data_IF_133353309373
#
_entry.id   IF_133353309373
#
_cell.length_a   1.000
_cell.length_b   1.000
_cell.length_c   1.000
_cell.angle_alpha   90.00
_cell.angle_beta   90.00
_cell.angle_gamma   90.00
#
_symmetry.space_group_name_H-M   'P 1'
#
loop_
_entity.id
_entity.type
_entity.pdbx_description
1 polymer ?
#
# COMPACT_ATOMS: atom_id res chain seq x y z
N UNK A 1 2.12 -22.90 -14.70
CA UNK A 1 3.90 -22.20 -14.87
C UNK A 1 2.95 -21.10 -15.49
N UNK A 2 3.89 -19.89 -15.21
CA UNK A 2 3.25 -18.79 -15.76
C UNK A 2 4.62 -18.13 -15.66
N UNK A 3 5.02 -17.24 -16.60
CA UNK A 3 5.62 -16.14 -16.81
C UNK A 3 5.65 -14.61 -16.21
N UNK A 4 5.95 -14.33 -15.13
CA UNK A 4 5.79 -13.19 -14.04
C UNK A 4 6.71 -12.03 -14.30
N UNK A 5 6.76 -10.93 -14.36
CA UNK A 5 7.36 -10.04 -14.41
C UNK A 5 7.24 -8.96 -13.13
N UNK A 6 7.98 -8.97 -12.03
CA UNK A 6 8.00 -7.77 -11.10
C UNK A 6 8.49 -6.58 -11.30
N UNK A 7 7.41 -5.30 -11.70
CA UNK A 7 8.40 -4.32 -11.47
C UNK A 7 8.20 -3.28 -9.98
N UNK A 8 10.19 -3.45 -9.98
CA UNK A 8 10.24 -2.77 -8.73
C UNK A 8 11.07 -3.71 -7.67
N UNK A 9 12.05 -3.19 -7.33
CA UNK A 9 13.27 -4.11 -6.28
C UNK A 9 13.21 -3.73 -5.12
N UNK A 10 12.06 -3.14 -4.21
CA UNK A 10 11.34 -3.04 -2.97
C UNK A 10 10.99 -4.07 -1.95
N UNK A 11 11.15 -4.05 -0.98
CA UNK A 11 10.75 -4.92 0.16
C UNK A 11 9.23 -6.14 -0.40
N UNK A 12 8.32 -5.10 -0.48
CA UNK A 12 7.40 -5.86 -1.24
C UNK A 12 7.40 -6.67 -2.31
N UNK A 13 8.00 -5.93 -3.93
CA UNK A 13 8.34 -6.19 -4.97
C UNK A 13 9.27 -7.53 -4.81
N UNK A 14 10.04 -7.48 -4.05
CA UNK A 14 11.20 -8.42 -3.95
C UNK A 14 10.16 -9.99 -3.40
N UNK A 15 9.56 -9.71 -2.21
CA UNK A 15 8.65 -10.94 -1.37
C UNK A 15 7.98 -11.39 -2.13
N UNK A 16 7.49 -10.18 -3.24
CA UNK A 16 6.19 -11.38 -4.17
C UNK A 16 6.69 -11.76 -5.33
N UNK A 17 8.46 -11.94 -5.36
CA UNK A 17 8.66 -12.28 -6.69
C UNK A 17 9.31 -13.69 -5.98
N UNK A 18 9.99 -13.45 -4.78
CA UNK A 18 10.31 -14.71 -4.11
C UNK A 18 9.07 -15.55 -3.70
N UNK A 19 7.91 -14.95 -3.29
CA UNK A 19 5.97 -16.17 -3.26
C UNK A 19 6.17 -16.76 -4.65
N UNK A 20 6.30 -16.20 -5.68
CA UNK A 20 5.74 -16.37 -7.11
C UNK A 20 6.70 -17.13 -7.43
N UNK A 21 7.80 -17.42 -7.28
CA UNK A 21 8.94 -18.66 -7.67
C UNK A 21 8.79 -19.68 -7.23
N UNK A 22 8.37 -19.61 -5.64
CA UNK A 22 8.25 -20.91 -4.75
C UNK A 22 6.78 -21.12 -5.13
N UNK A 23 6.01 -20.65 -5.83
CA UNK A 23 4.73 -21.15 -6.70
C UNK A 23 4.95 -22.18 -8.12
N UNK A 24 6.51 -22.22 -8.20
CA UNK A 24 6.89 -22.76 -9.38
C UNK A 24 6.43 -22.10 -10.36
N UNK A 25 6.33 -20.51 -10.61
CA UNK A 25 6.05 -19.71 -12.02
C UNK A 25 7.68 -19.00 -12.23
N UNK A 26 7.83 -18.79 -13.71
CA UNK A 26 9.21 -18.63 -13.80
C UNK A 26 9.05 -16.77 -13.48
N UNK A 27 9.58 -16.18 -12.48
CA UNK A 27 9.56 -14.94 -12.31
C UNK A 27 11.13 -13.51 -12.63
N UNK A 28 10.18 -12.68 -13.06
CA UNK A 28 11.75 -11.63 -13.85
C UNK A 28 11.27 -10.76 -12.65
N UNK A 29 12.98 -9.91 -11.93
CA UNK A 29 12.79 -9.13 -10.88
C UNK A 29 13.47 -7.49 -11.80
N UNK A 30 12.85 -6.66 -12.04
CA UNK A 30 13.24 -5.75 -12.82
C UNK A 30 13.48 -4.30 -11.48
N UNK A 31 14.24 -3.64 -12.12
CA UNK A 31 14.72 -2.51 -10.65
C UNK A 31 15.11 -1.33 -11.95
N UNK A 32 14.06 -0.09 -11.99
CA UNK A 32 14.61 1.29 -12.58
C UNK A 32 15.46 1.95 -12.66
N UNK A 33 17.08 1.05 -11.50
CA UNK A 33 18.30 1.47 -11.46
C UNK A 33 18.92 0.13 -12.22
N UNK A 34 19.77 0.42 -13.28
CA UNK A 34 20.47 -0.74 -13.59
C UNK A 34 21.61 -1.20 -12.58
N UNK A 35 22.19 0.04 -11.83
CA UNK A 35 23.14 -0.47 -11.30
C UNK A 35 22.69 -1.24 -10.01
N UNK A 36 21.72 -1.25 -9.75
CA UNK A 36 21.19 -1.92 -8.09
C UNK A 36 20.31 -3.46 -9.03
N UNK A 37 20.03 -3.35 -10.04
CA UNK A 37 20.01 -4.75 -10.42
C UNK A 37 21.49 -5.67 -10.95
N UNK A 38 22.60 -4.54 -11.06
CA UNK A 38 23.64 -5.32 -10.71
C UNK A 38 24.14 -5.98 -9.67
N UNK A 39 23.84 -4.94 -8.43
CA UNK A 39 24.43 -5.24 -7.26
C UNK A 39 23.68 -6.35 -6.92
N UNK A 40 22.32 -6.75 -7.20
CA UNK A 40 21.21 -7.33 -6.48
C UNK A 40 21.53 -8.90 -7.24
N UNK A 41 22.03 -8.84 -8.58
CA UNK A 41 22.64 -10.26 -9.00
C UNK A 41 24.03 -11.04 -8.55
N UNK A 42 24.95 -10.04 -7.84
CA UNK A 42 26.09 -10.44 -7.12
C UNK A 42 26.04 -11.11 -5.70
N UNK A 43 25.05 -9.98 -5.37
CA UNK A 43 24.66 -10.37 -3.82
C UNK A 43 23.45 -11.36 -3.32
N UNK A 44 22.97 -11.36 -4.34
CA UNK A 44 21.33 -12.03 -4.11
C UNK A 44 20.49 -11.29 -2.51
N UNK A 45 20.95 -10.09 -2.11
CA UNK A 45 20.24 -9.76 -1.09
C UNK A 45 20.37 -8.37 -0.91
N UNK A 46 18.88 -7.43 -0.69
CA UNK A 46 18.91 -6.32 0.03
C UNK A 46 19.07 -6.18 1.36
N UNK A 47 20.16 -5.89 2.16
CA UNK A 47 20.39 -5.72 3.65
C UNK A 47 19.72 -4.30 3.67
N UNK A 48 19.53 -2.94 2.75
CA UNK A 48 18.63 -2.35 3.57
C UNK A 48 17.37 -2.40 3.71
N UNK A 49 16.41 -3.23 2.50
CA UNK A 49 14.91 -2.84 2.16
C UNK A 49 14.36 -4.43 2.98
N UNK A 50 15.41 -5.61 2.63
CA UNK A 50 14.33 -6.97 3.45
C UNK A 50 15.96 -7.60 4.08
N UNK A 51 16.45 -7.09 4.66
CA UNK A 51 17.96 -7.54 5.81
C UNK A 51 17.46 -9.72 5.66
N UNK A 52 18.45 -10.15 5.35
CA UNK A 52 18.47 -11.65 6.21
C UNK A 52 17.45 -11.95 5.23
N UNK A 53 17.06 -12.07 3.79
CA UNK A 53 16.65 -12.63 2.51
C UNK A 53 17.04 -12.90 1.49
N UNK A 54 17.19 -14.05 1.28
CA UNK A 54 18.14 -14.49 -0.22
C UNK A 54 16.88 -13.98 -1.20
N UNK A 55 17.59 -13.41 -2.70
CA UNK A 55 16.68 -14.08 -3.60
C UNK A 55 17.28 -15.00 -4.17
N UNK A 56 16.21 -16.52 -4.53
CA UNK A 56 16.30 -17.16 -4.96
C UNK A 56 17.14 -17.13 -6.43
N UNK A 57 18.14 -18.24 -7.03
CA UNK A 57 18.94 -17.78 -7.82
C UNK A 57 18.18 -18.20 -8.99
N UNK A 58 17.14 -18.91 -8.66
CA UNK A 58 15.95 -19.04 -10.01
C UNK A 58 15.26 -17.91 -10.33
N UNK A 59 14.76 -16.74 -9.70
CA UNK A 59 14.38 -15.35 -9.98
C UNK A 59 15.74 -14.33 -11.02
N UNK A 60 15.04 -14.01 -12.18
CA UNK A 60 15.99 -13.29 -12.76
C UNK A 60 16.15 -11.66 -12.36
N UNK A 61 17.23 -11.46 -12.63
CA UNK A 61 17.17 -9.76 -12.23
C UNK A 61 17.84 -9.18 -13.05
N UNK A 62 17.17 -7.84 -13.52
CA UNK A 62 17.33 -7.25 -14.33
C UNK A 62 17.25 -5.57 -14.63
N UNK A 63 17.99 -4.65 -15.08
CA UNK A 63 17.49 -3.56 -15.40
C UNK A 63 17.17 -2.74 -16.53
N UNK A 64 16.71 -3.90 -17.43
CA UNK A 64 16.53 -3.65 -18.79
C UNK A 64 14.91 -4.20 -18.69
N UNK A 65 14.27 -3.24 -19.12
CA UNK A 65 12.58 -3.12 -19.13
C UNK A 65 12.31 -3.76 -20.62
N UNK A 66 12.92 -4.13 -22.06
CA UNK A 66 12.51 -4.87 -22.76
C UNK A 66 12.43 -6.18 -22.06
N UNK A 67 13.90 -6.78 -21.87
CA UNK A 67 13.73 -8.16 -21.32
C UNK A 67 12.49 -8.22 -20.13
N UNK A 68 12.64 -7.33 -19.43
CA UNK A 68 11.61 -7.63 -18.61
C UNK A 68 9.90 -7.61 -19.11
N UNK A 69 10.09 -7.11 -19.71
CA UNK A 69 8.20 -7.15 -20.39
C UNK A 69 8.22 -8.08 -21.99
N UNK A 70 9.57 -8.70 -22.15
CA UNK A 70 9.51 -9.84 -23.22
C UNK A 70 8.50 -10.92 -22.63
N UNK A 71 7.23 -10.63 -23.19
CA UNK A 71 6.17 -11.41 -23.07
C UNK A 71 5.59 -12.11 -22.33
N UNK A 72 5.64 -11.53 -20.74
CA UNK A 72 5.22 -12.01 -20.15
C UNK A 72 3.56 -12.51 -19.94
N UNK A 73 3.38 -13.64 -18.97
CA UNK A 73 1.44 -13.56 -18.65
C UNK A 73 1.11 -12.32 -18.05
N UNK A 74 1.82 -11.82 -16.60
CA UNK A 74 1.53 -11.19 -16.06
C UNK A 74 2.80 -10.23 -15.26
N UNK A 75 2.17 -8.74 -15.31
CA UNK A 75 3.04 -8.13 -14.84
C UNK A 75 2.45 -7.44 -13.67
N UNK A 76 3.26 -7.38 -12.46
CA UNK A 76 3.29 -7.11 -10.90
C UNK A 76 4.20 -5.55 -10.73
N UNK A 77 3.22 -4.17 -10.75
CA UNK A 77 3.63 -3.15 -10.35
C UNK A 77 4.00 -3.22 -8.83
N UNK A 78 5.08 -2.86 -8.67
CA UNK A 78 5.58 -3.09 -7.19
C UNK A 78 6.01 -1.54 -6.53
N UNK A 79 6.33 -0.50 -7.34
CA UNK A 79 7.01 0.55 -7.51
C UNK A 79 6.04 1.57 -6.40
N UNK A 80 6.55 2.49 -5.94
CA UNK A 80 6.54 3.22 -5.04
C UNK A 80 5.28 4.37 -5.61
N UNK A 81 3.69 4.30 -4.85
CA UNK A 81 2.62 5.10 -5.45
C UNK A 81 2.96 6.76 -6.37
N UNK A 82 4.16 7.23 -5.57
CA UNK A 82 4.75 8.60 -6.07
C UNK A 82 4.91 8.60 -7.90
N UNK A 83 5.52 7.57 -7.87
CA UNK A 83 6.56 6.98 -9.24
C UNK A 83 5.53 6.38 -10.29
N UNK A 84 4.52 6.02 -9.80
CA UNK A 84 3.77 5.07 -10.64
C UNK A 84 3.17 6.05 -12.14
N UNK A 85 2.77 6.91 -12.22
CA UNK A 85 2.38 7.56 -13.15
C UNK A 85 3.75 7.53 -14.79
N UNK A 86 4.85 8.09 -13.67
CA UNK A 86 6.31 8.12 -14.62
C UNK A 86 7.11 6.67 -15.10
N UNK A 87 6.51 5.84 -14.11
CA UNK A 87 6.93 4.40 -13.91
C UNK A 87 5.91 3.75 -15.75
N UNK A 88 4.35 3.80 -15.65
CA UNK A 88 3.61 3.48 -16.35
C UNK A 88 3.97 4.13 -17.44
N UNK A 89 3.60 4.88 -17.95
CA UNK A 89 4.09 6.01 -19.08
C UNK A 89 5.02 5.11 -19.68
N UNK A 90 6.46 5.39 -19.23
CA UNK A 90 7.75 5.01 -19.69
C UNK A 90 7.49 3.21 -20.40
N UNK A 91 6.96 2.87 -19.52
CA UNK A 91 6.50 1.40 -19.97
C UNK A 91 6.10 1.36 -20.90
N UNK A 92 4.79 1.87 -20.84
CA UNK A 92 3.37 1.64 -21.76
C UNK A 92 3.46 1.44 -23.28
N UNK A 93 4.77 1.77 -23.78
CA UNK A 93 5.18 1.54 -25.36
C UNK A 93 5.38 -0.32 -25.29
N UNK A 94 5.60 -1.64 -23.99
CA UNK A 94 6.44 -2.25 -24.41
C UNK A 94 5.42 -3.37 -23.98
N UNK A 95 3.83 -2.75 -23.38
CA UNK A 95 2.85 -3.48 -22.49
C UNK A 95 1.80 -3.88 -23.82
N UNK A 96 1.65 -5.57 -23.93
CA UNK A 96 0.92 -5.60 -25.31
C UNK A 96 -0.62 -5.52 -24.59
N UNK A 97 -1.55 -5.51 -25.78
CA UNK A 97 -2.78 -5.23 -25.67
C UNK A 97 -3.11 -6.90 -24.63
N UNK A 98 -4.43 -6.17 -23.73
CA UNK A 98 -5.12 -7.19 -23.02
C UNK A 98 -4.12 -7.59 -21.98
N UNK A 99 -2.94 -7.44 -21.87
CA UNK A 99 -1.76 -7.63 -20.60
C UNK A 99 -2.31 -7.47 -19.51
N UNK A 100 -2.51 -8.14 -18.13
CA UNK A 100 -2.46 -8.42 -17.08
C UNK A 100 -1.74 -7.71 -16.37
N UNK A 101 -1.71 -6.31 -15.16
CA UNK A 101 -1.20 -5.43 -14.59
C UNK A 101 -1.98 -5.96 -13.18
N UNK A 102 -0.76 -5.91 -12.34
CA UNK A 102 -1.52 -6.04 -11.12
C UNK A 102 -0.95 -5.38 -10.56
N UNK A 103 -1.79 -4.18 -9.96
CA UNK A 103 -0.85 -3.30 -8.63
C UNK A 103 -1.36 -3.78 -7.31
N UNK A 104 -0.11 -3.23 -6.63
CA UNK A 104 0.54 -3.98 -5.11
C UNK A 104 0.95 -2.35 -4.95
N UNK A 105 1.04 -1.25 -5.42
CA UNK A 105 1.20 -0.22 -4.58
C UNK A 105 -0.16 0.59 -3.66
N UNK A 106 0.42 1.01 -3.00
CA UNK A 106 -0.84 1.67 -1.97
C UNK A 106 -0.88 3.27 -2.25
N UNK A 107 -1.38 4.22 -2.53
CA UNK A 107 -1.73 5.46 -2.42
C UNK A 107 -2.50 6.12 -3.70
N UNK A 108 -2.67 7.04 -3.24
CA UNK A 108 -3.45 8.32 -4.04
C UNK A 108 -2.49 9.76 -4.73
N UNK A 109 -2.74 9.84 -6.16
CA UNK A 109 -1.94 10.62 -6.63
C UNK A 109 -2.35 12.14 -5.83
N UNK A 110 -1.54 13.03 -4.90
CA UNK A 110 -1.60 13.75 -4.99
C UNK A 110 -2.53 15.15 -5.66
N UNK A 111 -1.98 15.55 -7.16
CA UNK A 111 -2.72 16.13 -8.08
C UNK A 111 -3.92 15.91 -8.63
N UNK A 112 -3.93 14.88 -8.82
CA UNK A 112 -5.47 14.05 -9.54
C UNK A 112 -6.51 13.46 -8.59
N UNK A 113 -6.10 13.28 -7.50
CA UNK A 113 -6.74 12.65 -6.76
C UNK A 113 -6.92 11.06 -7.16
N UNK A 114 -5.80 10.50 -8.06
CA UNK A 114 -6.90 9.15 -8.94
C UNK A 114 -5.74 8.13 -8.18
N UNK A 115 -6.68 6.83 -7.60
CA UNK A 115 -5.72 5.92 -7.75
C UNK A 115 -5.18 5.12 -8.19
N UNK A 116 -4.12 4.43 -7.71
CA UNK A 116 -2.75 3.99 -8.77
C UNK A 116 -3.53 3.00 -9.98
N UNK A 117 -4.61 1.96 -9.82
CA UNK A 117 -4.84 1.35 -11.12
C UNK A 117 -5.58 2.46 -12.46
N UNK A 118 -5.95 3.38 -11.86
CA UNK A 118 -6.74 4.71 -12.22
C UNK A 118 -5.31 5.21 -13.09
N UNK A 119 -4.28 5.58 -12.76
CA UNK A 119 -3.37 6.10 -13.05
C UNK A 119 -2.65 5.48 -13.96
N UNK A 120 -2.26 3.64 -13.59
CA UNK A 120 -1.83 2.81 -14.64
C UNK A 120 -3.09 2.78 -16.12
N UNK A 121 -4.09 3.09 -15.61
CA UNK A 121 -4.84 2.55 -16.85
C UNK A 121 -5.11 3.90 -17.60
N UNK A 122 -4.95 5.31 -17.01
CA UNK A 122 -4.90 6.23 -17.89
C UNK A 122 -3.73 5.91 -18.80
N UNK A 123 -2.28 5.48 -18.46
CA UNK A 123 -1.12 5.94 -19.03
C UNK A 123 -0.43 4.74 -19.94
N UNK A 124 -1.55 3.49 -19.33
CA UNK A 124 -1.20 2.30 -20.45
C UNK A 124 -3.37 1.43 -20.51
N UNK A 125 -3.61 2.35 -21.76
CA UNK A 125 -5.43 2.34 -21.88
C UNK A 125 -5.57 0.63 -22.35
N UNK A 126 -4.36 -0.11 -23.15
CA UNK A 126 -4.59 -1.30 -23.78
C UNK A 126 -4.34 -2.86 -22.73
N UNK A 127 -4.50 -2.23 -20.99
CA UNK A 127 -3.74 -3.39 -19.86
C UNK A 127 -5.09 -3.50 -19.28
N UNK A 128 -5.10 -4.77 -18.67
CA UNK A 128 -6.18 -4.89 -17.70
C UNK A 128 -5.42 -4.92 -16.32
N UNK A 129 -5.52 -3.59 -15.77
CA UNK A 129 -5.47 -3.21 -14.24
C UNK A 129 -6.36 -3.99 -13.53
N UNK A 130 -5.30 -4.58 -12.41
CA UNK A 130 -6.26 -5.42 -11.13
C UNK A 130 -5.24 -4.75 -10.27
N UNK A 131 -5.97 -4.68 -9.08
CA UNK A 131 -4.82 -4.96 -7.55
C UNK A 131 -4.71 -5.96 -6.59
N UNK A 132 -3.63 -5.66 -5.65
CA UNK A 132 -3.76 -7.08 -4.79
C UNK A 132 -3.32 -5.66 -3.77
N UNK A 133 -4.16 -6.17 -2.15
CA UNK A 133 -4.06 -5.52 -1.02
C UNK A 133 -4.55 -6.38 -0.04
N UNK A 134 -3.99 -5.94 1.07
CA UNK A 134 -4.16 -6.80 2.59
C UNK A 134 -3.23 -6.60 3.33
N UNK A 135 -3.18 -7.08 5.09
CA UNK A 135 -2.68 -7.30 5.68
C UNK A 135 -0.99 -8.24 5.04
N UNK A 136 -0.36 -7.51 4.44
CA UNK A 136 1.01 -7.85 3.90
C UNK A 136 2.18 -8.24 4.30
N UNK A 137 3.07 -7.79 5.19
CA UNK A 137 4.21 -6.82 5.32
C UNK A 137 5.91 -8.24 4.84
N UNK A 138 6.44 -7.43 3.83
CA UNK A 138 7.45 -8.01 2.93
C UNK A 138 8.12 -9.10 3.95
N UNK A 139 8.66 -8.61 5.17
CA UNK A 139 9.38 -9.12 6.05
C UNK A 139 8.32 -10.87 6.37
N UNK A 140 7.52 -10.20 6.34
CA UNK A 140 6.70 -12.04 7.02
C UNK A 140 6.43 -12.70 5.50
N UNK A 141 5.68 -11.92 4.28
CA UNK A 141 5.94 -12.79 3.17
C UNK A 141 6.95 -13.65 3.02
N UNK A 142 8.40 -12.76 2.78
CA UNK A 142 9.62 -13.59 2.13
C UNK A 142 9.77 -14.47 2.92
N UNK A 143 9.40 -14.79 4.01
CA UNK A 143 9.79 -16.03 5.34
C UNK A 143 8.48 -16.99 5.18
N UNK A 144 8.01 -17.10 4.26
CA UNK A 144 7.00 -18.00 4.00
C UNK A 144 5.76 -17.75 5.29
N UNK A 145 5.48 -16.74 5.72
CA UNK A 145 4.58 -16.64 7.30
C UNK A 145 3.43 -16.61 6.40
N UNK A 146 2.26 -17.17 7.21
CA UNK A 146 0.97 -17.35 6.53
C UNK A 146 0.32 -16.12 6.51
N UNK A 147 -0.18 -15.49 5.12
CA UNK A 147 -0.09 -14.22 4.78
C UNK A 147 -1.60 -14.25 3.94
N UNK A 148 -2.75 -13.32 4.21
CA UNK A 148 -3.81 -13.28 3.73
C UNK A 148 -3.85 -12.07 2.97
N UNK A 149 -4.58 -11.92 1.55
CA UNK A 149 -4.89 -10.58 0.71
C UNK A 149 -6.02 -10.95 -0.16
N UNK A 150 -6.62 -10.15 -0.66
CA UNK A 150 -7.68 -9.64 -1.32
C UNK A 150 -6.42 -9.05 -2.73
N UNK A 151 -7.68 -10.09 -4.22
CA UNK A 151 -7.21 -9.20 -5.50
C UNK A 151 -8.58 -8.79 -5.88
N UNK A 152 -8.72 -7.97 -6.41
CA UNK A 152 -9.93 -7.29 -7.33
C UNK A 152 -9.62 -6.84 -8.58
N UNK A 153 -10.55 -7.37 -9.74
CA UNK A 153 -10.43 -6.99 -11.52
C UNK A 153 -11.34 -6.63 -11.74
N UNK A 154 -11.96 -5.76 -12.74
CA UNK A 154 -12.92 -5.68 -13.49
C UNK A 154 -13.78 -7.07 -13.71
N UNK A 155 -12.99 -8.14 -14.10
CA UNK A 155 -13.82 -9.31 -14.70
C UNK A 155 -13.18 -10.35 -14.05
N UNK A 156 -14.19 -10.98 -13.21
CA UNK A 156 -14.34 -12.11 -12.26
C UNK A 156 -13.35 -13.21 -12.48
N UNK A 157 -13.06 -13.84 -13.91
CA UNK A 157 -12.58 -14.74 -14.44
C UNK A 157 -10.69 -14.23 -14.08
N UNK A 158 -10.35 -13.13 -14.44
CA UNK A 158 -9.78 -12.39 -14.34
C UNK A 158 -8.98 -12.33 -12.73
N UNK A 159 -9.65 -12.16 -11.82
CA UNK A 159 -10.05 -12.59 -10.29
C UNK A 159 -9.35 -13.61 -9.91
N UNK A 160 -10.55 -14.36 -10.26
CA UNK A 160 -9.96 -15.81 -10.36
C UNK A 160 -8.74 -16.50 -10.47
N UNK A 161 -8.26 -16.29 -11.88
CA UNK A 161 -7.00 -16.36 -12.46
C UNK A 161 -5.45 -15.77 -11.58
N UNK A 162 -6.06 -14.34 -11.28
CA UNK A 162 -5.27 -14.09 -10.18
C UNK A 162 -4.82 -14.82 -8.44
N UNK A 163 -6.14 -14.95 -8.12
CA UNK A 163 -6.22 -16.08 -6.91
C UNK A 163 -5.87 -17.19 -6.98
N UNK A 164 -5.66 -17.93 -8.27
CA UNK A 164 -5.20 -19.46 -8.33
C UNK A 164 -3.05 -19.31 -8.56
N UNK A 165 -3.27 -17.89 -9.01
CA UNK A 165 -1.52 -18.04 -9.34
C UNK A 165 -0.77 -17.11 -8.09
N UNK A 166 -1.40 -16.79 -7.11
CA UNK A 166 -0.91 -16.07 -6.06
C UNK A 166 -1.22 -17.06 -5.12
N UNK A 167 -1.76 -17.49 -5.06
CA UNK A 167 -1.74 -18.70 -3.64
C UNK A 167 -1.54 -19.78 -3.21
N UNK A 168 -0.67 -20.39 -2.38
CA UNK A 168 0.12 -21.66 -1.75
C UNK A 168 -0.51 -21.92 -0.43
N UNK A 169 0.24 -22.93 0.20
CA UNK A 169 0.01 -23.00 1.72
C UNK A 169 0.28 -22.46 2.78
N UNK A 170 1.18 -21.03 2.29
CA UNK A 170 1.35 -19.67 3.09
C UNK A 170 1.04 -18.29 2.84
N UNK A 171 0.04 -18.41 1.92
CA UNK A 171 -0.50 -17.04 1.04
C UNK A 171 -2.14 -17.25 0.55
N UNK A 172 -3.10 -17.00 0.98
CA UNK A 172 -3.93 -17.30 1.14
C UNK A 172 -4.81 -15.64 -0.09
N UNK A 173 -5.98 -15.78 -0.89
CA UNK A 173 -6.14 -15.27 -1.35
C UNK A 173 -7.60 -14.84 -1.77
N UNK A 174 -8.08 -13.75 -1.16
CA UNK A 174 -9.79 -13.75 -1.94
C UNK A 174 -9.76 -12.99 -3.14
N UNK A 175 -11.09 -12.98 -3.07
CA UNK A 175 -11.52 -11.95 -4.66
C UNK A 175 -12.48 -10.89 -4.07
N UNK A 176 -12.60 -9.88 -4.81
CA UNK A 176 -13.56 -9.13 -4.89
C UNK A 176 -13.87 -8.63 -6.08
N UNK A 177 -15.10 -8.09 -6.39
CA UNK A 177 -15.27 -7.01 -7.41
C UNK A 177 -15.05 -5.39 -7.17
N UNK A 178 -14.59 -4.89 -5.86
CA UNK A 178 -14.42 -3.64 -5.81
C UNK A 178 -13.07 -3.19 -5.36
N UNK A 179 -12.64 -2.81 -6.79
CA UNK A 179 -11.27 -2.57 -6.76
C UNK A 179 -11.21 -0.70 -6.12
N UNK A 180 -11.89 -0.34 -6.37
CA UNK A 180 -11.94 0.59 -5.34
C UNK A 180 -11.67 1.22 -3.78
N UNK A 181 -12.64 0.34 -3.69
CA UNK A 181 -12.79 0.06 -1.90
C UNK A 181 -11.04 -0.67 -1.52
N UNK A 182 -10.59 -1.64 -2.12
CA UNK A 182 -9.37 -2.26 -1.73
C UNK A 182 -8.78 -1.58 -1.99
N UNK A 183 -8.04 -0.03 -3.13
CA UNK A 183 -7.23 0.36 -3.37
C UNK A 183 -7.27 1.70 -1.98
N UNK A 184 -8.29 2.35 -1.68
CA UNK A 184 -8.47 3.39 -0.73
C UNK A 184 -8.11 2.70 0.51
N UNK A 185 -8.47 1.61 0.94
CA UNK A 185 -8.44 0.69 2.19
C UNK A 185 -6.48 0.84 2.49
N UNK A 186 -6.00 0.53 1.60
CA UNK A 186 -5.16 0.17 1.26
C UNK A 186 -3.58 1.45 1.23
N UNK A 187 -4.54 2.58 0.34
CA UNK A 187 -3.74 4.05 0.78
C UNK A 187 -3.81 4.98 2.14
N UNK A 188 -5.61 4.86 2.21
CA UNK A 188 -5.80 5.77 4.08
C UNK A 188 -5.18 5.03 4.66
N UNK A 189 -5.40 3.64 5.07
CA UNK A 189 -4.91 3.18 6.47
C UNK A 189 -3.52 3.81 6.69
N UNK A 190 -2.47 3.92 5.52
CA UNK A 190 -1.06 4.68 5.98
C UNK A 190 -0.91 6.06 7.15
N UNK A 191 -2.14 6.80 6.13
CA UNK A 191 -2.11 7.86 7.24
C UNK A 191 -2.68 7.59 8.82
N UNK A 192 -3.51 6.52 8.83
CA UNK A 192 -4.08 6.33 10.19
C UNK A 192 -2.68 5.80 10.69
N UNK A 193 -2.22 4.80 10.19
CA UNK A 193 -0.95 4.73 10.95
C UNK A 193 0.20 5.55 11.73
N UNK A 194 0.11 6.70 10.93
CA UNK A 194 0.67 8.03 11.28
C UNK A 194 0.18 8.04 12.71
N UNK A 195 -0.77 8.87 12.67
CA UNK A 195 -1.85 9.11 13.91
C UNK A 195 -1.43 7.66 15.21
N UNK A 196 -1.61 6.30 14.82
CA UNK A 196 -1.55 5.59 15.78
C UNK A 196 0.33 5.48 16.75
N UNK A 197 1.04 5.89 15.36
CA UNK A 197 2.46 5.96 15.77
C UNK A 197 2.58 7.23 16.65
N UNK A 198 2.42 8.30 16.29
CA UNK A 198 1.91 9.23 17.06
C UNK A 198 1.85 9.10 18.44
N UNK A 199 0.35 8.60 18.63
CA UNK A 199 0.16 8.38 20.08
C UNK A 199 1.01 7.32 20.91
N UNK A 200 1.60 6.39 20.26
CA UNK A 200 2.71 5.45 20.85
C UNK A 200 3.91 6.13 21.30
N UNK A 201 4.43 7.62 20.64
CA UNK A 201 5.57 8.30 20.39
C UNK A 201 5.49 9.21 21.90
N UNK A 202 3.52 9.56 21.87
CA UNK A 202 3.62 10.18 22.77
C UNK A 202 3.74 9.20 24.29
N UNK A 203 3.52 8.81 24.06
CA UNK A 203 3.43 7.04 25.37
C UNK A 203 2.22 7.13 25.64
N UNK A 204 0.99 7.21 24.36
CA UNK A 204 -0.79 6.51 25.30
C UNK A 204 -0.40 5.39 24.35
N UNK A 205 -1.42 4.52 25.59
CA UNK A 205 -1.93 3.17 26.05
C UNK A 205 -2.62 2.52 24.54
N UNK A 206 -2.86 1.70 24.63
CA UNK A 206 -3.28 0.53 23.82
C UNK A 206 -4.69 1.12 23.60
N UNK A 207 -5.66 1.68 24.66
CA UNK A 207 -6.79 2.26 24.56
C UNK A 207 -7.32 3.15 23.57
N UNK A 208 -5.92 4.02 23.63
CA UNK A 208 -6.35 5.15 22.39
C UNK A 208 -5.28 4.51 21.04
N UNK A 209 -4.66 3.76 21.34
CA UNK A 209 -4.59 2.78 19.79
C UNK A 209 -5.86 2.37 18.76
N UNK A 210 -6.42 1.31 20.05
CA UNK A 210 -7.70 0.83 19.56
C UNK A 210 -8.54 1.77 18.57
N UNK A 211 -9.13 3.38 20.00
CA UNK A 211 -9.59 4.11 19.07
C UNK A 211 -9.41 4.90 18.52
N UNK A 212 -8.24 5.19 17.72
CA UNK A 212 -7.66 5.36 16.34
C UNK A 212 -7.99 4.55 15.24
N UNK A 213 -7.64 3.21 15.72
CA UNK A 213 -7.82 2.32 14.70
C UNK A 213 -9.61 2.09 14.27
N UNK A 214 -10.81 1.94 14.84
CA UNK A 214 -11.77 2.38 15.38
C UNK A 214 -12.42 2.76 14.80
N UNK A 215 -11.92 4.15 14.55
CA UNK A 215 -12.40 5.74 14.35
C UNK A 215 -11.37 6.04 13.00
N UNK A 216 -10.91 5.66 12.61
CA UNK A 216 -9.78 5.86 11.63
C UNK A 216 -10.78 4.85 10.38
N UNK A 217 -10.84 3.44 10.67
CA UNK A 217 -11.35 2.93 9.85
C UNK A 217 -13.28 3.07 9.40
N UNK A 218 -13.91 4.01 10.58
CA UNK A 218 -15.05 4.65 9.91
C UNK A 218 -14.84 5.55 9.11
N UNK A 219 -13.89 6.49 9.16
CA UNK A 219 -13.27 7.41 8.70
C UNK A 219 -12.98 7.09 6.85
N UNK A 220 -11.65 5.86 6.71
CA UNK A 220 -11.98 5.70 5.76
C UNK A 220 -13.41 4.93 5.10
N UNK A 221 -14.14 4.21 5.71
CA UNK A 221 -15.03 3.59 5.13
C UNK A 221 -16.70 4.73 4.71
N UNK A 222 -16.67 5.99 5.62
CA UNK A 222 -17.24 6.93 5.18
C UNK A 222 -16.97 8.19 3.58
N UNK A 223 -15.94 8.03 3.67
CA UNK A 223 -14.90 8.32 2.39
C UNK A 223 -15.18 7.33 0.99
N UNK A 224 -15.12 6.22 1.38
CA UNK A 224 -15.24 5.05 0.40
C UNK A 224 -16.63 5.17 -0.15
N UNK A 225 -17.51 5.11 0.84
CA UNK A 225 -18.65 5.32 0.40
C UNK A 225 -19.52 6.18 -0.44
N UNK A 226 -18.92 7.57 -0.03
CA UNK A 226 -19.11 8.78 -0.98
C UNK A 226 -18.87 8.99 -2.34
N UNK A 227 -17.16 8.11 -2.78
CA UNK A 227 -16.67 7.41 -3.69
C UNK A 227 -17.37 6.74 -4.05
N UNK A 228 -18.36 5.87 -4.27
CA UNK A 228 -18.78 4.48 -4.79
C UNK A 228 -18.15 3.33 -4.55
N UNK A 229 -17.26 2.84 -3.18
CA UNK A 229 -17.05 2.04 -2.62
C UNK A 229 -18.01 1.30 -2.07
N UNK A 230 -17.93 -0.51 -1.93
CA UNK A 230 -18.50 -1.09 -0.76
C UNK A 230 -17.85 -0.88 0.60
N UNK A 231 -18.96 -0.42 1.75
CA UNK A 231 -18.89 -0.84 3.17
C UNK A 231 -17.95 -2.10 3.53
N UNK A 232 -18.22 -3.05 3.32
CA UNK A 232 -18.08 -4.47 3.33
C UNK A 232 -16.27 -4.68 3.09
N UNK A 233 -15.89 -3.70 2.25
CA UNK A 233 -14.54 -3.53 2.24
C UNK A 233 -13.60 -3.26 2.96
N UNK A 234 -13.78 -2.34 3.82
CA UNK A 234 -13.15 -1.84 4.59
C UNK A 234 -13.22 -2.63 6.18
N UNK A 235 -15.10 -3.22 5.87
CA UNK A 235 -14.65 -4.55 6.96
C UNK A 235 -14.00 -5.79 6.60
N UNK A 236 -13.16 -5.45 5.62
CA UNK A 236 -12.24 -7.04 5.34
C UNK A 236 -10.65 -6.40 5.04
N UNK A 237 -10.28 -7.69 4.50
CA UNK A 237 -8.47 -7.81 4.56
C UNK A 237 -8.10 -5.98 4.35
N UNK A 238 -8.06 -5.73 3.06
CA UNK A 238 -7.61 -4.27 2.39
C UNK A 238 -8.30 -3.16 3.16
N UNK A 239 -9.14 -3.17 4.08
CA UNK A 239 -9.75 -2.55 5.28
C UNK A 239 -9.08 -2.69 6.26
N UNK A 240 -10.08 -3.22 6.83
CA UNK A 240 -9.46 -3.47 8.98
C UNK A 240 -8.49 -4.17 8.84
N UNK A 241 -8.19 -5.18 8.40
CA UNK A 241 -6.70 -6.40 8.15
C UNK A 241 -5.98 -5.43 8.19
N UNK A 242 -5.70 -5.18 7.31
CA UNK A 242 -4.13 -4.52 6.54
C UNK A 242 -4.01 -2.89 7.52
N UNK A 243 -5.36 -1.99 7.85
CA UNK A 243 -4.92 -0.84 9.12
C UNK A 243 -4.55 -1.57 10.55
N UNK A 244 -5.12 -2.77 11.05
CA UNK A 244 -4.50 -3.49 12.31
C UNK A 244 -3.17 -3.43 12.21
N UNK A 245 -2.91 -4.63 11.32
CA UNK A 245 -1.34 -4.69 11.09
C UNK A 245 -0.42 -3.59 11.03
N UNK A 246 -0.41 -2.59 9.74
CA UNK A 246 0.28 -1.10 10.16
C UNK A 246 -0.11 -0.50 11.15
N UNK A 247 -0.67 -0.65 12.05
CA UNK A 247 -0.75 0.35 13.49
C UNK A 247 -0.34 -0.57 14.58
N UNK A 248 -0.20 -1.71 14.45
CA UNK A 248 0.68 -2.35 15.44
C UNK A 248 1.44 -3.19 15.38
N UNK A 249 2.12 -3.27 13.76
CA UNK A 249 3.60 -3.87 13.71
C UNK A 249 4.60 -2.98 13.72
N UNK A 250 5.99 -3.33 14.11
CA UNK A 250 7.27 -2.72 14.15
C UNK A 250 7.81 -2.39 12.92
N UNK A 251 7.16 -3.34 11.82
CA UNK A 251 7.77 -3.48 10.67
C UNK A 251 6.76 -1.78 9.91
N UNK A 252 6.06 -1.22 10.25
CA UNK A 252 5.39 -0.13 9.73
C UNK A 252 6.46 1.13 9.72
N UNK A 253 6.65 1.33 8.45
CA UNK A 253 7.27 2.53 8.17
C UNK A 253 6.57 4.08 8.50
N UNK A 254 5.37 3.62 8.34
CA UNK A 254 4.37 4.75 8.80
C UNK A 254 4.35 5.25 10.08
N UNK A 255 4.08 3.88 11.01
CA UNK A 255 3.65 3.58 12.34
C UNK A 255 5.08 4.50 13.23
N UNK A 256 6.45 4.09 12.33
CA UNK A 256 7.78 4.23 12.95
C UNK A 256 7.81 6.04 12.77
N UNK A 257 7.90 6.69 11.61
CA UNK A 257 7.89 7.93 11.55
C UNK A 257 6.53 8.90 12.69
N UNK A 258 5.25 8.22 12.84
CA UNK A 258 4.45 8.79 13.30
C UNK A 258 4.83 8.81 15.20
N UNK A 259 5.67 7.55 15.34
CA UNK A 259 6.54 7.56 16.67
C UNK A 259 7.51 8.83 17.15
N UNK A 260 8.35 8.82 16.31
CA UNK A 260 9.08 10.00 16.01
C UNK A 260 8.81 11.10 16.16
N UNK A 261 7.45 12.00 15.58
CA UNK A 261 7.04 12.71 15.50
C UNK A 261 6.52 12.96 16.85
N UNK A 262 5.78 11.70 17.66
CA UNK A 262 5.25 12.05 18.37
C UNK A 262 5.88 12.11 19.96
N UNK A 263 7.36 11.59 19.74
CA UNK A 263 9.08 12.12 20.37
C UNK A 263 9.16 13.80 20.18
N UNK A 264 8.72 14.36 19.10
CA UNK A 264 8.72 15.61 18.64
C UNK A 264 10.03 16.02 17.99
N UNK A 265 10.00 14.79 16.92
CA UNK A 265 10.90 14.96 15.66
C UNK A 265 9.64 15.69 14.29
N UNK A 266 10.53 16.39 13.18
CA UNK A 266 9.54 16.99 12.39
C UNK A 266 9.48 16.06 11.62
N UNK A 267 8.61 16.57 10.84
CA UNK A 267 8.10 15.17 9.83
C UNK A 267 9.62 14.87 8.60
N UNK A 268 10.11 15.66 8.51
CA UNK A 268 11.81 15.52 7.81
C UNK A 268 12.94 14.63 8.44
N UNK A 269 13.10 14.88 9.80
CA UNK A 269 13.60 14.49 10.56
C UNK A 269 12.95 13.11 10.63
N UNK A 270 12.01 12.96 10.74
CA UNK A 270 11.20 11.68 11.06
C UNK A 270 11.55 10.58 9.55
N UNK A 271 11.40 11.17 8.53
CA UNK A 271 11.66 10.66 6.97
C UNK A 271 13.07 10.20 7.07
N UNK A 272 13.47 11.30 7.38
CA UNK A 272 15.33 11.00 7.49
C UNK A 272 15.63 9.91 8.16
N UNK A 273 15.29 9.51 9.42
CA UNK A 273 15.42 8.22 10.24
C UNK A 273 14.77 7.12 9.63
N UNK A 274 13.66 7.10 9.14
CA UNK A 274 13.04 6.08 8.15
C UNK A 274 14.08 5.32 7.76
N UNK A 275 14.49 6.59 6.46
CA UNK A 275 15.30 6.00 5.50
C UNK A 275 14.50 4.89 4.28
N UNK A 276 13.36 5.26 4.42
CA UNK A 276 12.41 4.56 3.54
C UNK A 276 11.30 5.46 2.69
N UNK A 277 10.85 5.14 1.85
CA UNK A 277 8.97 5.90 1.83
C UNK A 277 8.27 5.56 2.61
N UNK A 278 8.01 6.84 3.34
CA UNK A 278 6.65 6.95 4.12
C UNK A 278 5.42 7.07 3.07
N UNK A 279 4.58 6.16 2.82
CA UNK A 279 3.62 6.57 1.79
C UNK A 279 2.61 7.42 2.64
N UNK A 280 2.32 6.81 3.79
CA UNK A 280 1.16 7.85 5.07
C UNK A 280 1.36 9.39 4.66
N UNK A 281 2.87 9.88 4.34
CA UNK A 281 3.04 11.22 4.36
C UNK A 281 2.56 11.79 3.01
N UNK A 282 2.55 11.04 2.02
CA UNK A 282 2.24 11.46 0.33
C UNK A 282 0.55 11.31 0.72
N UNK A 283 0.14 9.99 1.11
CA UNK A 283 -1.50 10.01 1.13
C UNK A 283 -2.34 10.82 1.67
N UNK A 284 -1.50 11.73 3.01
CA UNK A 284 -1.98 12.63 4.02
C UNK A 284 -3.16 13.74 3.01
N UNK A 285 -2.17 14.32 2.09
CA UNK A 285 -2.86 15.46 0.96
C UNK A 285 -3.96 14.87 0.65
N UNK A 286 -3.49 13.90 0.22
CA UNK A 286 -4.31 13.52 -1.12
C UNK A 286 -5.79 13.12 -0.21
N UNK A 287 -6.00 12.26 0.93
CA UNK A 287 -6.71 12.36 1.51
C UNK A 287 -7.54 13.55 2.40
N UNK A 288 -6.64 14.14 2.26
CA UNK A 288 -7.33 15.88 3.13
C UNK A 288 -8.12 16.18 1.63
N UNK A 289 -7.58 16.37 0.72
CA UNK A 289 -8.07 16.81 -0.82
C UNK A 289 -8.94 16.10 -1.27
N UNK A 290 -9.44 14.52 -0.71
CA UNK A 290 -10.80 14.09 -1.28
C UNK A 290 -11.54 13.93 -0.04
N UNK A 291 -11.29 14.35 1.14
CA UNK A 291 -12.57 14.58 2.29
C UNK A 291 -13.19 15.86 1.92
N UNK A 292 -12.30 16.81 1.53
CA UNK A 292 -12.87 18.09 1.05
C UNK A 292 -13.75 18.24 -0.05
N UNK A 293 -13.58 17.26 -0.81
CA UNK A 293 -14.11 16.87 -2.51
C UNK A 293 -15.22 16.52 -2.69
N UNK A 294 -15.89 15.41 -1.58
CA UNK A 294 -16.48 14.63 -1.39
C UNK A 294 -17.62 14.78 0.04
N UNK A 295 -16.82 16.02 0.88
CA UNK A 295 -17.80 16.65 1.32
C UNK A 295 -17.86 15.51 2.72
N UNK A 296 -16.97 14.80 3.18
CA UNK A 296 -16.93 14.17 4.33
C UNK A 296 -15.96 14.52 5.36
N UNK A 297 -16.65 14.39 6.70
CA UNK A 297 -15.42 14.48 7.69
C UNK A 297 -14.86 13.75 8.04
N UNK A 298 -13.11 14.08 8.15
CA UNK A 298 -12.16 12.83 8.22
C UNK A 298 -11.23 13.49 9.26
N UNK A 299 -11.54 13.86 10.98
CA UNK A 299 -10.71 14.67 11.91
C UNK A 299 -9.43 14.01 11.81
N UNK A 300 -9.38 12.68 12.04
CA UNK A 300 -8.30 11.71 12.13
C UNK A 300 -7.23 12.24 10.95
N UNK A 301 -7.44 11.87 10.01
CA UNK A 301 -6.68 12.24 8.38
C UNK A 301 -6.87 14.22 9.02
N UNK A 302 -7.34 15.21 9.11
CA UNK A 302 -6.99 16.60 9.42
C UNK A 302 -5.99 16.83 10.34
N UNK A 303 -6.41 15.99 11.64
CA UNK A 303 -5.46 16.50 12.56
C UNK A 303 -3.92 15.76 11.92
N UNK A 304 -3.50 14.90 11.52
CA UNK A 304 -2.25 14.02 11.03
C UNK A 304 -1.79 15.31 9.56
N UNK A 305 -2.86 15.73 8.80
CA UNK A 305 -2.09 16.97 7.72
C UNK A 305 -1.64 18.48 8.55
N UNK A 306 -2.18 18.90 9.79
CA UNK A 306 -1.51 20.04 10.75
C UNK A 306 -0.36 19.61 11.01
N UNK A 307 -0.30 18.37 11.48
CA UNK A 307 1.04 17.73 12.15
C UNK A 307 2.08 17.66 11.60
N UNK A 308 1.55 17.39 10.12
CA UNK A 308 2.69 17.25 9.07
C UNK A 308 3.29 18.60 8.23
N UNK A 309 2.28 19.05 7.99
CA UNK A 309 2.34 20.75 7.14
C UNK A 309 2.29 22.05 7.62
N UNK A 310 1.56 21.94 9.24
CA UNK A 310 1.11 22.98 9.92
C UNK A 310 2.11 23.28 11.12
N UNK A 311 3.03 22.27 10.90
CA UNK A 311 3.96 22.25 12.22
C UNK A 311 2.82 22.27 13.96
N UNK A 312 2.03 21.63 13.84
CA UNK A 312 0.53 21.65 14.92
C UNK A 312 1.77 20.55 16.11
N UNK A 313 1.59 20.49 17.05
CA UNK A 313 2.08 19.89 18.20
C UNK A 313 1.19 18.19 17.80
N UNK A 314 1.79 17.76 18.41
CA UNK A 314 1.30 16.33 18.69
C UNK A 314 0.45 15.79 19.46
N UNK A 315 0.72 16.49 20.96
CA UNK A 315 0.05 16.56 22.07
C UNK A 315 -1.24 17.24 22.12
N UNK A 316 -1.28 18.80 20.78
CA UNK A 316 -2.42 19.35 20.71
C UNK A 316 -3.60 18.70 19.67
N UNK A 317 -2.75 17.91 18.72
CA UNK A 317 -3.52 17.28 17.87
C UNK A 317 -4.94 16.26 18.51
N UNK A 318 -3.95 15.49 19.44
CA UNK A 318 -4.94 14.28 19.80
C UNK A 318 -6.13 15.08 21.21
N UNK A 319 -5.62 16.37 21.83
CA UNK A 319 -6.49 16.79 22.36
C UNK A 319 -7.43 17.89 21.62
N UNK A 320 -7.65 18.13 20.19
CA UNK A 320 -8.66 18.59 19.69
C UNK A 320 -9.56 17.44 19.06
N UNK A 321 -8.56 16.24 18.97
CA UNK A 321 -9.68 15.42 18.76
C UNK A 321 -10.47 14.50 20.09
N UNK A 322 -9.69 14.71 21.28
CA UNK A 322 -10.63 14.17 22.10
C UNK A 322 -11.52 15.36 22.59
N UNK A 323 -11.44 16.61 22.40
CA UNK A 323 -12.68 17.65 22.71
C UNK A 323 -13.09 18.53 21.82
N UNK A 324 -13.89 17.38 20.94
CA UNK A 324 -14.60 17.45 19.76
C UNK A 324 -15.89 17.80 20.25
N UNK A 325 -17.19 18.10 19.50
CA UNK A 325 -18.22 17.81 20.10
C UNK A 325 -18.82 16.86 19.75
N UNK A 326 -20.01 15.86 21.48
CA UNK A 326 -20.57 14.71 21.25
C UNK A 326 -20.95 14.56 19.48
N UNK A 327 -20.61 13.39 19.49
CA UNK A 327 -21.14 12.86 18.21
C UNK A 327 -21.93 10.85 19.08
N UNK A 328 -23.01 10.81 18.26
CA UNK A 328 -23.44 9.62 18.06
C UNK A 328 -22.60 8.18 17.22
N UNK A 329 -22.21 7.78 18.14
CA UNK A 329 -21.28 6.46 17.21
C UNK A 329 -21.99 5.76 15.56
N UNK A 330 -23.65 5.67 15.89
CA UNK A 330 -24.77 4.86 15.50
C UNK A 330 -25.66 6.01 15.53
N UNK A 331 -26.10 5.94 13.83
CA UNK A 331 -27.51 7.40 13.85
C UNK A 331 -28.63 6.24 14.82
N UNK A 332 -29.41 6.99 16.61
CA UNK A 332 -30.64 6.46 16.45
C UNK A 332 -31.77 6.69 15.79
N UNK A 333 -31.74 7.46 14.46
CA UNK A 333 -32.41 7.12 13.58
C UNK A 333 -31.81 5.68 12.69
N UNK A 334 -33.53 5.21 12.73
CA UNK A 334 -33.82 4.14 11.61
C UNK A 334 -33.60 4.70 10.07
#
# INVERSE_FOLDING_TARGET
MAKISVMGTGSWGTALAILLHNNGHQVMLWSAHPEKAASLNQTREDPKKLPGIIIPDGIVITGDEKTALDSPDIVVFASPSAYMRAISKRLSPLVRQGQIIVNVAKGVEENTLMPVCDIIKEEIPQADVCVLSGPSHAEEVSRGLPTTCVVSARKKETAEYLQSLFMSPVFRVYTTPDMLGVELGGALKNVIALAAGTADGLGYGDNTKAALITRGIAEMARLGAKMGAKLETFAGLSGIGDLIVTCASVHSRNRRAGYLMGQGYTMQQAMDEVQMVVEGVYSAKAAKALAEKYDVEMPIIMEVNKLLFENKPASEAVKDLMQREKQEEISWEL
#
